data_IF_520312706286
#
_entry.id   IF_520312706286
#
_cell.length_a   1.000
_cell.length_b   1.000
_cell.length_c   1.000
_cell.angle_alpha   90.00
_cell.angle_beta   90.00
_cell.angle_gamma   90.00
#
_symmetry.space_group_name_H-M   'P 1'
#
loop_
_entity.id
_entity.type
_entity.pdbx_description
1 polymer ?
#
# COMPACT_ATOMS: atom_id res chain seq x y z
N UNK A 1 14.55 12.05 6.55
CA UNK A 1 13.14 12.60 6.11
C UNK A 1 12.12 12.26 6.08
N UNK A 2 11.78 12.05 4.50
CA UNK A 2 10.64 11.48 3.68
C UNK A 2 10.64 9.96 3.73
N UNK A 3 11.74 9.98 2.77
CA UNK A 3 11.76 7.90 3.32
C UNK A 3 11.71 7.35 4.41
N UNK A 4 11.89 7.86 5.83
CA UNK A 4 11.64 7.34 6.97
C UNK A 4 10.82 7.53 7.40
N UNK A 5 9.59 8.26 6.97
CA UNK A 5 8.23 8.62 7.43
C UNK A 5 7.85 7.32 6.79
N UNK A 6 7.74 6.77 5.59
CA UNK A 6 7.32 6.05 4.90
C UNK A 6 8.18 4.27 5.42
N UNK A 7 9.43 4.40 5.47
CA UNK A 7 9.54 3.04 6.30
C UNK A 7 9.30 2.84 7.59
N UNK A 8 8.62 3.87 8.52
CA UNK A 8 7.84 3.54 9.71
C UNK A 8 6.34 3.24 9.53
N UNK A 9 5.59 3.62 8.16
CA UNK A 9 4.40 3.06 8.03
C UNK A 9 4.64 1.69 7.27
N UNK A 10 5.84 1.36 6.68
CA UNK A 10 5.80 0.08 6.31
C UNK A 10 7.33 -0.19 5.65
N UNK A 11 8.41 -1.22 5.96
CA UNK A 11 9.63 -1.03 5.60
C UNK A 11 9.82 -1.79 4.41
N UNK A 12 9.11 -2.22 3.75
CA UNK A 12 8.97 -2.65 2.60
C UNK A 12 8.63 -1.56 1.64
N UNK A 13 8.18 -0.32 1.91
CA UNK A 13 8.14 0.35 0.85
C UNK A 13 8.93 1.82 0.94
N UNK A 14 9.36 2.23 -0.51
CA UNK A 14 10.05 3.18 -1.16
C UNK A 14 9.34 4.45 -1.29
N UNK A 15 9.87 5.56 -0.82
CA UNK A 15 9.55 6.92 -1.45
C UNK A 15 10.31 6.93 -2.75
N UNK A 16 8.83 7.17 -3.82
CA UNK A 16 9.78 8.00 -5.21
C UNK A 16 9.52 9.19 -5.09
N UNK A 17 8.37 9.99 -4.74
CA UNK A 17 8.77 11.42 -4.24
C UNK A 17 7.52 12.13 -3.24
N UNK A 18 7.56 13.01 -2.67
CA UNK A 18 6.96 13.78 -2.06
C UNK A 18 6.30 15.48 -2.52
N UNK A 19 5.38 15.26 -2.35
CA UNK A 19 4.94 16.77 -2.84
C UNK A 19 3.43 17.43 -1.68
N UNK A 20 3.25 18.46 -2.09
CA UNK A 20 2.64 19.45 -1.08
C UNK A 20 1.54 20.23 -2.60
N UNK A 21 -0.05 19.52 -2.26
CA UNK A 21 -1.03 20.13 -3.05
C UNK A 21 -2.19 20.08 -2.18
N UNK A 22 -2.73 21.76 -2.52
CA UNK A 22 -4.09 21.73 -1.89
C UNK A 22 -4.49 21.49 -0.48
N UNK A 23 -3.52 21.82 0.53
CA UNK A 23 -2.97 21.30 2.22
C UNK A 23 -3.26 19.91 1.52
N UNK A 24 -2.75 19.26 1.07
CA UNK A 24 -2.26 17.52 1.33
C UNK A 24 -1.28 17.82 0.93
N UNK A 25 -0.65 16.17 2.19
CA UNK A 25 1.04 15.69 1.80
C UNK A 25 0.96 14.82 0.81
N UNK A 26 1.30 14.58 -0.56
CA UNK A 26 1.22 13.68 -1.10
C UNK A 26 2.84 12.48 -1.73
N UNK A 27 2.42 10.88 -0.95
CA UNK A 27 3.37 10.71 -1.79
C UNK A 27 3.75 9.19 -2.41
N UNK A 28 4.27 9.29 -3.49
CA UNK A 28 4.27 9.02 -4.19
C UNK A 28 5.23 7.12 -4.11
N UNK A 29 4.56 6.19 -3.55
CA UNK A 29 5.04 5.01 -3.02
C UNK A 29 4.88 3.80 -3.71
N UNK A 30 6.24 2.77 -4.05
CA UNK A 30 6.66 1.21 -4.41
C UNK A 30 6.76 0.73 -3.08
N UNK A 31 6.52 -1.15 -3.27
CA UNK A 31 7.03 -2.18 -2.65
C UNK A 31 8.90 -2.06 -3.07
N UNK A 32 9.35 -2.35 -2.59
CA UNK A 32 10.74 -3.03 -2.15
C UNK A 32 10.87 -4.48 -2.71
N UNK A 33 9.56 -4.92 -2.59
CA UNK A 33 9.95 -6.77 -2.22
C UNK A 33 9.87 -6.96 -3.52
N UNK A 34 11.10 -7.78 -3.89
CA UNK A 34 11.55 -8.79 -4.41
C UNK A 34 10.91 -10.04 -5.39
N UNK A 35 10.32 -10.29 -4.14
CA UNK A 35 9.08 -11.67 -4.20
C UNK A 35 8.08 -11.11 -3.28
N UNK A 36 6.76 -11.89 -3.64
CA UNK A 36 5.67 -11.53 -2.65
C UNK A 36 4.85 -12.79 -2.78
N UNK A 37 3.97 -13.20 -1.79
CA UNK A 37 3.83 -14.75 -1.71
C UNK A 37 1.84 -14.24 -2.37
N UNK A 38 1.75 -15.47 -3.16
CA UNK A 38 0.21 -15.62 -3.80
C UNK A 38 -0.82 -15.77 -2.89
N UNK A 39 -1.57 -14.50 -2.41
CA UNK A 39 -2.62 -14.41 -1.24
C UNK A 39 -3.69 -16.04 -1.35
N UNK A 40 -3.46 -16.68 -2.08
CA UNK A 40 -4.38 -17.69 -2.40
C UNK A 40 -3.98 -19.37 -2.39
N UNK A 41 -2.18 -19.38 -2.33
CA UNK A 41 -1.74 -20.74 -2.22
C UNK A 41 -0.11 -20.23 -1.78
N UNK A 42 0.02 -19.21 -1.36
CA UNK A 42 1.42 -19.06 -0.61
C UNK A 42 3.03 -18.82 -1.32
N UNK A 43 3.06 -19.54 -2.83
CA UNK A 43 3.90 -19.01 -3.42
C UNK A 43 4.30 -17.94 -3.74
N UNK A 44 5.65 -17.76 -3.90
CA UNK A 44 6.34 -16.60 -3.80
C UNK A 44 6.52 -15.93 -5.34
N UNK A 45 6.00 -14.92 -5.84
CA UNK A 45 6.03 -14.72 -7.34
C UNK A 45 7.11 -13.59 -7.73
N UNK A 46 7.93 -13.04 -8.28
CA UNK A 46 8.48 -12.11 -8.95
C UNK A 46 8.42 -11.20 -9.77
N UNK A 47 7.12 -12.33 -11.16
CA UNK A 47 6.46 -12.22 -12.23
C UNK A 47 5.29 -11.05 -12.37
N UNK A 48 5.95 -9.81 -12.76
CA UNK A 48 4.77 -8.63 -12.34
C UNK A 48 3.57 -9.12 -13.94
N UNK A 49 2.87 -8.66 -13.65
CA UNK A 49 1.90 -8.31 -15.33
C UNK A 49 1.36 -7.18 -15.46
N UNK A 50 1.24 -6.61 -14.23
CA UNK A 50 1.08 -5.02 -14.47
C UNK A 50 1.40 -4.06 -13.08
N UNK A 51 1.22 -2.75 -13.30
CA UNK A 51 1.24 -1.89 -12.18
C UNK A 51 0.09 -1.02 -12.29
N UNK A 52 -0.59 -0.98 -11.13
CA UNK A 52 -1.37 0.01 -11.34
C UNK A 52 -1.28 0.94 -10.10
N UNK A 53 -2.29 2.20 -9.75
CA UNK A 53 -1.86 3.38 -8.79
C UNK A 53 -2.80 3.24 -7.86
N UNK A 54 -3.06 3.20 -6.71
CA UNK A 54 -4.09 3.43 -6.13
C UNK A 54 -3.97 4.76 -5.09
N UNK A 55 -4.98 5.40 -4.85
CA UNK A 55 -4.68 6.52 -3.90
C UNK A 55 -5.43 5.79 -2.43
N UNK A 56 -4.61 6.12 -1.23
CA UNK A 56 -4.72 5.90 0.07
C UNK A 56 -4.44 6.78 0.68
N UNK A 57 -5.61 7.46 1.44
CA UNK A 57 -5.37 8.35 2.41
C UNK A 57 -4.84 7.67 3.71
N UNK A 58 -4.40 8.64 4.72
CA UNK A 58 -3.31 7.80 5.22
C UNK A 58 -3.83 9.11 6.89
N UNK A 59 -3.12 9.10 7.92
CA UNK A 59 -3.14 10.01 9.46
C UNK A 59 -2.53 11.52 8.80
N UNK A 60 -3.45 12.21 8.90
CA UNK A 60 -3.02 13.79 8.36
C UNK A 60 -1.89 14.11 9.51
N UNK A 61 -0.68 14.73 8.09
CA UNK A 61 0.70 15.78 9.11
C UNK A 61 0.23 16.99 9.04
N UNK A 62 0.26 17.62 10.34
CA UNK A 62 0.64 18.64 10.65
C UNK A 62 -0.91 19.35 10.04
N UNK A 63 -1.81 19.45 10.62
CA UNK A 63 -3.49 19.74 9.84
C UNK A 63 -3.55 19.34 8.25
N UNK A 64 -2.44 18.56 7.67
CA UNK A 64 -2.45 18.15 6.25
C UNK A 64 -2.99 16.69 5.88
N UNK A 65 -4.61 16.84 4.85
CA UNK A 65 -4.32 15.38 4.62
C UNK A 65 -3.14 14.51 3.90
N UNK A 66 -3.06 13.55 4.15
CA UNK A 66 -2.12 12.45 4.33
C UNK A 66 -2.27 11.35 3.05
N UNK A 67 -1.59 11.81 1.22
CA UNK A 67 -2.07 10.67 0.48
C UNK A 67 -1.01 9.81 0.17
N UNK A 68 -1.11 8.65 -0.11
CA UNK A 68 0.04 7.41 -0.69
C UNK A 68 -0.87 7.17 -1.77
N UNK A 69 -0.09 7.88 -2.82
CA UNK A 69 -0.29 7.11 -4.01
C UNK A 69 0.46 5.80 -4.28
N UNK A 70 0.07 4.66 -3.97
CA UNK A 70 0.82 3.79 -4.33
C UNK A 70 0.92 2.67 -5.64
N UNK A 71 1.87 2.47 -5.94
CA UNK A 71 2.32 2.11 -6.84
C UNK A 71 1.90 0.22 -6.86
N UNK A 72 0.89 -0.18 -6.75
CA UNK A 72 0.75 -1.45 -6.65
C UNK A 72 0.97 -2.52 -7.81
N UNK A 73 1.44 -3.75 -7.56
CA UNK A 73 1.87 -4.61 -8.63
C UNK A 73 0.48 -6.16 -8.64
N UNK A 74 0.04 -5.97 -9.68
CA UNK A 74 -0.61 -6.87 -10.28
C UNK A 74 0.36 -8.38 -10.73
N UNK A 75 0.33 -9.46 -10.09
CA UNK A 75 1.78 -10.02 -9.93
C UNK A 75 0.71 -11.77 -10.67
N UNK A 76 1.62 -12.49 -11.18
CA UNK A 76 1.12 -13.44 -12.17
C UNK A 76 1.64 -14.58 -10.69
N UNK A 77 0.31 -15.63 -10.50
CA UNK A 77 0.85 -16.95 -9.28
C UNK A 77 1.73 -18.02 -10.46
N UNK A 78 2.44 -18.20 -9.71
CA UNK A 78 3.86 -19.39 -10.44
C UNK A 78 3.27 -20.39 -10.11
N UNK A 79 1.94 -20.64 -9.11
CA UNK A 79 1.83 -22.29 -8.85
C UNK A 79 0.72 -22.69 -10.05
N UNK A 80 1.07 -23.73 -11.17
CA UNK A 80 0.49 -24.53 -11.92
C UNK A 80 -1.05 -24.62 -11.34
N UNK A 81 -0.83 -25.27 -10.35
CA UNK A 81 -2.38 -25.88 -9.65
C UNK A 81 -3.48 -24.72 -8.82
N UNK A 82 -2.67 -23.30 -8.93
CA UNK A 82 -3.54 -22.32 -8.01
C UNK A 82 -4.41 -22.17 -9.34
N UNK A 83 -5.72 -22.06 -8.66
CA UNK A 83 -6.87 -21.60 -9.49
C UNK A 83 -6.63 -20.07 -9.94
N UNK A 84 -6.10 -19.33 -9.36
CA UNK A 84 -5.84 -17.95 -9.84
C UNK A 84 -5.07 -18.03 -10.04
N UNK A 85 -4.75 -17.38 -11.65
CA UNK A 85 -3.31 -17.42 -12.47
C UNK A 85 -3.06 -15.31 -11.41
N UNK A 86 -3.40 -14.67 -11.57
CA UNK A 86 -2.87 -13.57 -11.18
C UNK A 86 -3.50 -13.24 -9.51
N UNK A 87 -2.65 -12.19 -9.38
CA UNK A 87 -3.39 -11.56 -7.83
C UNK A 87 -2.53 -10.21 -7.28
N UNK A 88 -3.39 -9.23 -6.99
CA UNK A 88 -2.62 -7.83 -6.34
C UNK A 88 -1.97 -7.64 -5.29
N UNK A 89 -0.57 -7.79 -5.30
CA UNK A 89 0.14 -7.52 -4.63
C UNK A 89 -0.25 -6.90 -2.99
N UNK A 90 -0.30 -7.39 -1.93
CA UNK A 90 -0.85 -7.38 -0.64
C UNK A 90 -0.13 -6.39 0.57
N UNK A 91 -0.70 -5.20 1.29
CA UNK A 91 0.43 -4.36 1.97
C UNK A 91 -0.14 -4.52 3.61
N UNK A 92 0.29 -4.58 4.36
CA UNK A 92 -0.02 -4.99 5.86
C UNK A 92 -0.34 -3.76 6.00
N UNK A 93 -0.20 -2.46 6.11
CA UNK A 93 -0.84 -1.50 6.40
C UNK A 93 -2.35 -1.30 5.62
N UNK A 94 -2.85 -2.23 4.08
CA UNK A 94 -3.80 -1.08 3.53
C UNK A 94 -4.57 -2.47 3.72
N UNK A 95 -5.72 -2.94 4.24
CA UNK A 95 -6.90 -4.04 3.94
C UNK A 95 -7.35 -3.78 2.37
N UNK A 96 -7.53 -5.16 1.82
CA UNK A 96 -7.67 -5.59 0.65
C UNK A 96 -8.91 -4.46 -0.31
N UNK A 97 -8.84 -3.89 -1.18
CA UNK A 97 -9.59 -2.51 -1.31
C UNK A 97 -10.11 -1.70 -1.17
N UNK A 98 -9.67 -1.47 0.64
CA UNK A 98 -9.41 -0.56 0.84
C UNK A 98 -9.06 0.79 0.66
N UNK A 99 -9.39 1.99 0.83
CA UNK A 99 -8.49 3.70 0.33
C UNK A 99 -8.40 4.29 1.53
N UNK A 100 -8.48 3.43 2.24
CA UNK A 100 -7.58 4.03 3.99
C UNK A 100 -6.71 3.16 4.61
N UNK A 101 -5.60 3.54 5.18
CA UNK A 101 -4.68 2.83 6.17
C UNK A 101 -5.33 1.91 7.44
N UNK A 102 -5.20 1.24 7.88
CA UNK A 102 -5.54 0.60 9.06
C UNK A 102 -5.38 1.72 9.71
N UNK A 103 -4.31 1.69 10.17
CA UNK A 103 -4.08 2.66 11.43
C UNK A 103 -5.01 3.98 11.49
N UNK A 104 -5.72 4.83 10.32
CA UNK A 104 -6.54 5.73 9.86
C UNK A 104 -7.92 5.11 10.41
N UNK A 105 -8.05 4.29 9.92
CA UNK A 105 -9.59 3.35 10.00
C UNK A 105 -9.54 3.65 11.42
N UNK A 106 -8.68 2.25 12.30
CA UNK A 106 -8.34 2.56 13.79
C UNK A 106 -8.66 3.71 14.21
N UNK A 107 -7.98 5.18 13.60
CA UNK A 107 -8.09 6.56 14.67
C UNK A 107 -9.20 7.10 14.69
N UNK A 108 -10.19 6.88 13.31
CA UNK A 108 -11.68 7.13 13.47
C UNK A 108 -12.31 6.12 14.52
N UNK A 109 -12.47 4.78 14.34
CA UNK A 109 -13.49 4.19 14.95
C UNK A 109 -13.15 3.99 16.57
N UNK A 110 -11.80 4.83 17.06
CA UNK A 110 -11.39 5.34 18.28
C UNK A 110 -12.24 6.16 18.64
N UNK A 111 -12.62 7.29 17.72
CA UNK A 111 -13.12 8.99 18.01
C UNK A 111 -15.21 8.76 17.48
N UNK A 112 -15.42 7.36 17.53
CA UNK A 112 -16.77 7.51 17.32
C UNK A 112 -17.03 7.11 18.98
N UNK A 113 -18.78 8.35 19.09
CA UNK A 113 -19.27 8.47 20.20
C UNK A 113 -20.03 6.68 20.37
N UNK A 114 -20.24 6.50 21.65
CA UNK A 114 -21.15 4.68 21.58
C UNK A 114 -22.33 5.21 21.67
#
# INVERSE_FOLDING_TARGET
>A
MEQEIIKLLDPDLECIRCKLKNQQVIFEVKSSREKVPCPYCGILSSKVHSVYQREIQDIPLQDRQTILLLNTRKMFCMNPDCSHKTFSERFDLIAPKERKTRRLVNKILKHLPN
#
